data_IF_298702952309
#
_entry.id   IF_298702952309
#
_cell.length_a   1.000
_cell.length_b   1.000
_cell.length_c   1.000
_cell.angle_alpha   90.00
_cell.angle_beta   90.00
_cell.angle_gamma   90.00
#
_symmetry.space_group_name_H-M   'P 1'
#
loop_
_entity.id
_entity.type
_entity.pdbx_description
1 polymer ?
#
# COMPACT_ATOMS: atom_id res chain seq x y z
N UNK A 1 2.86 10.98 -22.57
CA UNK A 1 2.26 9.94 -21.88
C UNK A 1 3.36 9.49 -20.75
N UNK A 2 2.81 9.83 -19.24
CA UNK A 2 3.69 9.93 -18.18
C UNK A 2 3.82 8.17 -18.31
N UNK A 3 5.01 7.53 -18.11
CA UNK A 3 5.24 5.84 -17.94
C UNK A 3 5.48 6.27 -16.58
N UNK A 4 5.05 4.97 -16.13
CA UNK A 4 5.56 4.26 -14.58
C UNK A 4 7.25 4.66 -14.83
N UNK A 5 7.88 5.21 -13.68
CA UNK A 5 9.21 4.55 -13.57
C UNK A 5 9.43 3.43 -12.71
N UNK A 6 8.63 2.99 -12.34
CA UNK A 6 9.24 1.45 -11.79
C UNK A 6 8.59 0.26 -12.78
N UNK A 7 10.05 -0.26 -12.98
CA UNK A 7 10.30 -1.40 -13.60
C UNK A 7 9.42 -3.13 -12.68
N UNK A 8 8.19 -3.15 -13.65
CA UNK A 8 8.11 -4.60 -12.72
C UNK A 8 8.61 -5.70 -12.43
N UNK A 9 8.64 -6.63 -10.96
CA UNK A 9 9.35 -7.49 -11.48
C UNK A 9 11.21 -6.90 -10.14
N UNK A 10 11.10 -5.65 -10.70
CA UNK A 10 12.38 -4.78 -9.57
C UNK A 10 12.00 -3.94 -8.62
N UNK A 11 12.71 -3.97 -8.08
CA UNK A 11 12.10 -2.78 -6.44
C UNK A 11 12.80 -1.27 -7.09
N UNK A 12 13.22 -1.41 -8.48
CA UNK A 12 13.80 0.17 -8.82
C UNK A 12 12.73 0.65 -9.49
N UNK A 13 12.70 2.32 -8.91
CA UNK A 13 11.84 3.06 -8.59
C UNK A 13 10.94 3.04 -7.20
N UNK A 14 11.24 2.15 -6.26
CA UNK A 14 10.56 2.31 -5.21
C UNK A 14 11.47 3.18 -4.09
N UNK A 15 10.68 3.93 -3.48
CA UNK A 15 11.03 4.66 -1.73
C UNK A 15 10.62 4.15 -0.68
N UNK A 16 11.91 3.48 0.28
CA UNK A 16 12.05 3.31 1.46
C UNK A 16 11.00 4.15 1.98
N UNK A 17 9.80 3.78 2.83
CA UNK A 17 9.00 4.89 4.04
C UNK A 17 9.12 4.36 5.01
N UNK A 18 9.17 4.62 6.28
CA UNK A 18 9.09 3.81 7.72
C UNK A 18 7.67 3.79 8.33
N UNK A 19 7.58 2.57 8.63
CA UNK A 19 6.46 2.46 9.34
C UNK A 19 5.93 3.70 10.49
N UNK A 20 4.67 3.63 10.43
CA UNK A 20 4.43 4.62 11.86
C UNK A 20 4.21 3.83 12.84
N UNK A 21 4.47 3.93 14.01
CA UNK A 21 4.59 3.11 15.74
C UNK A 21 3.03 2.50 15.61
N UNK A 22 1.83 2.64 14.88
CA UNK A 22 0.41 1.39 15.14
C UNK A 22 1.04 0.57 14.24
N UNK A 23 2.02 0.55 12.91
CA UNK A 23 2.02 -0.75 12.18
C UNK A 23 3.38 -1.74 12.85
N UNK A 24 4.18 -1.24 13.51
CA UNK A 24 5.24 -1.69 14.48
C UNK A 24 4.29 -2.69 15.26
N UNK A 25 4.72 -4.02 15.33
CA UNK A 25 4.61 -5.19 15.97
C UNK A 25 5.52 -5.23 17.32
N UNK A 26 5.18 -5.42 18.75
CA UNK A 26 5.98 -5.24 19.57
C UNK A 26 5.80 -6.88 19.93
N UNK A 27 6.64 -7.30 20.23
CA UNK A 27 7.09 -8.53 20.57
C UNK A 27 7.98 -8.34 22.32
N UNK A 28 7.14 -8.48 23.23
CA UNK A 28 8.29 -8.79 24.30
C UNK A 28 8.82 -7.41 24.97
N UNK A 29 8.58 -6.40 24.22
CA UNK A 29 8.87 -5.20 24.41
C UNK A 29 10.17 -4.83 23.42
N UNK A 30 10.51 -5.75 22.38
CA UNK A 30 10.99 -5.56 21.28
C UNK A 30 10.66 -5.60 19.63
N UNK A 31 11.14 -4.27 19.14
CA UNK A 31 9.66 -4.34 17.63
C UNK A 31 10.74 -5.04 16.76
N UNK A 32 9.85 -5.87 15.86
CA UNK A 32 10.38 -6.51 14.58
C UNK A 32 11.88 -5.50 13.90
N UNK A 33 12.73 -6.41 13.41
CA UNK A 33 13.71 -5.53 12.90
C UNK A 33 13.37 -4.65 11.53
N UNK A 34 12.38 -4.51 11.06
CA UNK A 34 11.71 -4.37 9.67
C UNK A 34 10.91 -2.97 10.23
N UNK A 35 11.49 -1.83 10.07
CA UNK A 35 10.74 -0.42 10.29
C UNK A 35 10.10 0.26 9.51
N UNK A 36 10.20 -0.43 8.41
CA UNK A 36 9.28 0.22 7.08
C UNK A 36 9.54 -0.57 5.93
N UNK A 37 9.38 -0.63 4.35
CA UNK A 37 9.30 -1.19 3.70
C UNK A 37 9.50 -0.10 2.17
N UNK A 38 9.62 -0.84 0.85
CA UNK A 38 9.71 -0.16 -0.48
C UNK A 38 8.20 0.02 -0.99
N UNK A 39 7.82 1.26 -1.28
CA UNK A 39 6.75 2.09 -1.68
C UNK A 39 7.27 2.15 -3.44
N UNK A 40 6.19 1.49 -4.31
CA UNK A 40 6.16 2.27 -5.62
C UNK A 40 5.49 3.41 -5.68
N UNK A 41 7.12 4.70 -5.92
CA UNK A 41 6.76 6.04 -6.21
C UNK A 41 5.87 6.65 -6.53
N UNK A 42 5.34 5.83 -7.67
CA UNK A 42 3.40 6.53 -8.22
C UNK A 42 2.58 6.64 -7.00
N UNK A 43 2.76 5.92 -5.74
CA UNK A 43 1.33 5.43 -4.71
C UNK A 43 1.76 6.32 -3.41
N UNK A 44 3.37 6.35 -3.12
CA UNK A 44 4.33 6.13 -1.84
C UNK A 44 3.14 7.59 -1.17
N UNK A 45 2.86 8.69 -1.89
CA UNK A 45 2.35 9.76 -0.64
C UNK A 45 1.02 9.17 -0.35
N UNK A 46 0.18 8.35 -1.24
CA UNK A 46 -1.16 7.86 -0.94
C UNK A 46 -1.21 6.84 0.48
N UNK A 47 -0.30 6.05 0.02
CA UNK A 47 0.29 4.95 1.28
C UNK A 47 0.53 5.64 2.56
N UNK A 48 1.94 6.60 2.65
CA UNK A 48 2.11 7.67 3.64
C UNK A 48 0.52 8.49 4.97
N UNK A 49 -0.24 9.18 3.54
CA UNK A 49 -1.47 9.80 3.88
C UNK A 49 -2.56 8.69 4.27
N UNK A 50 -2.55 7.29 4.16
CA UNK A 50 -3.07 6.50 4.88
C UNK A 50 -2.84 5.74 5.95
N UNK A 51 -1.38 5.79 5.92
CA UNK A 51 -0.58 5.32 7.43
C UNK A 51 -0.69 6.25 8.23
N UNK A 52 -0.54 7.69 8.11
CA UNK A 52 -0.98 9.11 9.08
C UNK A 52 -2.48 9.09 9.49
N UNK A 53 -3.27 8.42 8.58
CA UNK A 53 -4.61 8.12 9.13
C UNK A 53 -4.78 7.01 10.19
N UNK A 54 -4.21 6.40 10.08
CA UNK A 54 -4.00 5.00 10.56
C UNK A 54 -4.35 4.01 10.16
N UNK A 55 -4.02 3.86 8.91
CA UNK A 55 -4.75 2.45 8.17
C UNK A 55 -3.50 1.42 8.26
N UNK A 56 -3.52 0.03 8.59
CA UNK A 56 -2.77 -0.81 8.32
C UNK A 56 -2.59 -1.54 7.32
N UNK A 57 -1.07 -1.38 6.18
CA UNK A 57 -1.16 -1.85 5.09
C UNK A 57 -0.26 -2.96 4.86
N UNK A 58 -0.66 -3.96 4.68
CA UNK A 58 0.10 -5.74 4.10
C UNK A 58 1.02 -5.61 2.99
N UNK A 59 0.97 -4.65 1.59
CA UNK A 59 1.36 -4.62 0.27
C UNK A 59 0.51 -3.57 -0.63
N UNK A 60 1.51 -3.11 -1.39
CA UNK A 60 1.07 -2.02 -2.22
C UNK A 60 1.94 -2.40 -3.90
N UNK A 61 0.84 -2.03 -4.76
CA UNK A 61 1.89 -1.88 -6.13
C UNK A 61 0.80 -0.95 -7.00
N UNK A 62 1.93 0.40 -7.72
CA UNK A 62 0.99 0.95 -8.40
C UNK A 62 0.42 0.39 -9.99
N UNK A 63 0.59 -0.81 -10.44
CA UNK A 63 -0.13 -1.20 -11.10
C UNK A 63 0.87 -1.07 -12.44
N UNK A 64 2.09 -0.37 -12.27
CA UNK A 64 3.05 0.08 -13.11
C UNK A 64 2.60 0.19 -14.67
N UNK A 65 1.28 0.93 -14.82
CA UNK A 65 0.41 1.57 -16.03
C UNK A 65 0.31 -0.01 -16.99
N UNK A 66 0.38 -0.88 -16.31
CA UNK A 66 -0.24 -2.42 -17.18
C UNK A 66 -1.20 -2.77 -16.75
N UNK A 67 -1.42 -2.79 -15.29
CA UNK A 67 -2.59 -3.67 -14.49
C UNK A 67 -3.24 -2.36 -13.44
N UNK A 68 -4.08 -2.52 -13.29
CA UNK A 68 -4.96 -1.22 -12.06
C UNK A 68 -4.37 -2.31 -10.59
N UNK A 69 -3.79 -1.03 -10.33
CA UNK A 69 -3.24 -0.78 -8.77
C UNK A 69 -3.69 -1.90 -7.25
N UNK A 70 -2.77 -1.74 -6.68
CA UNK A 70 -3.66 -2.55 -5.27
C UNK A 70 -2.97 -1.84 -4.31
N UNK A 71 -3.56 -1.99 -2.86
CA UNK A 71 -3.35 -1.83 -1.73
C UNK A 71 -3.87 -2.62 -0.88
N UNK A 72 -3.52 -3.70 -0.27
CA UNK A 72 -4.01 -4.42 0.99
C UNK A 72 -4.07 -4.37 1.77
N UNK A 73 -4.90 -3.84 2.67
CA UNK A 73 -4.97 -3.36 4.16
C UNK A 73 -6.01 -4.66 5.05
N UNK A 74 -5.46 -3.97 6.32
CA UNK A 74 -5.56 -4.65 7.54
C UNK A 74 -7.33 -5.14 7.52
N UNK A 75 -8.17 -6.15 7.55
CA UNK A 75 -9.85 -6.29 8.01
C UNK A 75 -10.14 -5.27 8.94
N UNK A 76 -9.95 -4.50 9.53
CA UNK A 76 -10.12 -3.83 10.44
C UNK A 76 -10.15 -2.90 10.38
N UNK A 77 -9.73 -2.28 9.01
CA UNK A 77 -9.66 -1.05 8.39
C UNK A 77 -10.51 -0.60 7.26
N UNK A 78 -11.01 -2.06 6.32
CA UNK A 78 -11.96 -2.14 5.89
C UNK A 78 -12.81 -1.12 6.13
N UNK A 79 -13.72 -0.96 6.86
CA UNK A 79 -14.87 0.45 6.71
C UNK A 79 -14.45 1.68 7.14
N UNK A 80 -13.27 1.96 7.05
CA UNK A 80 -12.59 3.24 6.93
C UNK A 80 -12.09 3.59 5.75
N UNK A 81 -11.49 2.71 4.76
CA UNK A 81 -10.93 2.47 3.47
C UNK A 81 -12.44 3.18 2.73
N UNK A 82 -13.25 2.51 2.87
CA UNK A 82 -14.63 3.06 2.17
C UNK A 82 -15.35 4.22 2.82
N UNK A 83 -15.11 4.80 4.08
CA UNK A 83 -15.28 6.44 4.73
C UNK A 83 -14.13 7.07 3.81
N UNK A 84 -13.46 6.40 3.38
CA UNK A 84 -12.31 7.25 2.52
C UNK A 84 -12.65 7.65 1.51
N UNK A 85 -13.49 6.98 0.44
CA UNK A 85 -13.90 7.41 -0.77
C UNK A 85 -12.81 5.98 -2.13
N UNK A 86 -12.35 4.66 -0.66
CA UNK A 86 -11.41 4.05 -1.92
C UNK A 86 -12.65 2.76 -2.33
N UNK A 87 -12.25 2.38 -3.33
CA UNK A 87 -13.07 0.89 -3.98
C UNK A 87 -12.58 -0.09 -3.95
N UNK A 88 -12.93 -1.29 -3.37
CA UNK A 88 -12.59 -2.80 -3.22
C UNK A 88 -12.05 -2.97 -4.69
N UNK A 89 -11.15 -3.84 -4.51
CA UNK A 89 -10.42 -4.63 -5.89
C UNK A 89 -11.74 -5.55 -6.26
N UNK A 90 -11.67 -5.67 -7.55
CA UNK A 90 -13.20 -6.81 -7.93
C UNK A 90 -12.46 -8.14 -7.21
N UNK A 91 -13.15 -9.16 -6.80
CA UNK A 91 -12.86 -9.98 -6.10
C UNK A 91 -12.41 -10.91 -6.77
N UNK A 92 -11.20 -11.75 -7.14
CA UNK A 92 -10.59 -12.45 -8.21
C UNK A 92 -9.43 -13.72 -7.22
N UNK A 93 -9.87 -14.94 -7.31
CA UNK A 93 -9.21 -16.03 -6.50
C UNK A 93 -7.42 -15.69 -6.42
N UNK A 94 -7.30 -15.94 -5.38
CA UNK A 94 -5.96 -15.64 -5.11
C UNK A 94 -5.25 -14.64 -4.60
N UNK A 95 -6.19 -13.76 -4.76
CA UNK A 95 -5.75 -11.99 -4.12
C UNK A 95 -6.03 -11.84 -2.67
N UNK A 96 -5.73 -11.07 -2.01
CA UNK A 96 -6.10 -10.82 -0.51
C UNK A 96 -7.12 -10.01 -0.71
N UNK A 97 -8.08 -10.57 0.58
CA UNK A 97 -9.68 -10.20 0.60
C UNK A 97 -9.70 -8.33 0.25
N UNK A 98 -8.96 -8.15 1.64
CA UNK A 98 -9.34 -6.59 1.81
C UNK A 98 -8.36 -5.41 0.40
N UNK A 99 -8.21 -5.70 -0.64
CA UNK A 99 -7.12 -5.62 -1.51
C UNK A 99 -8.36 -4.17 -1.91
N UNK A 100 -8.02 -2.98 -2.13
CA UNK A 100 -8.63 -1.74 -2.31
C UNK A 100 -7.65 -1.20 -4.04
N UNK A 101 -8.23 -0.18 -4.65
CA UNK A 101 -7.84 0.37 -5.64
C UNK A 101 -7.06 1.56 -5.36
N UNK A 102 -5.84 2.04 -5.44
CA UNK A 102 -5.29 3.29 -4.76
C UNK A 102 -5.99 4.21 -5.93
N UNK A 103 -6.31 5.74 -5.74
CA UNK A 103 -7.08 6.50 -6.03
C UNK A 103 -5.78 7.22 -6.83
N UNK A 104 -4.17 7.63 -6.45
CA UNK A 104 -3.24 7.97 -7.30
C UNK A 104 -3.04 7.06 -8.45
N UNK A 105 -2.86 7.88 -9.66
CA UNK A 105 -2.12 7.01 -11.10
C UNK A 105 -0.93 7.60 -11.23
N UNK A 106 -0.15 6.88 -12.56
CA UNK A 106 0.49 6.97 -12.63
C UNK A 106 0.82 8.76 -13.20
N UNK A 107 1.71 9.49 -12.68
CA UNK A 107 1.63 11.14 -12.76
C UNK A 107 2.70 11.27 -13.82
#
# INVERSE_FOLDING_TARGET
MNRCPNEIGTYKGCIYLEFPKHMLKEYDGFYETVFGCDVDYCIAGEIQDLWDQGVTTYGSCCGHGINEGMINVDEKDVSKMYKLGYKLFPSQKGMYPYTFIPKSRHK
#
